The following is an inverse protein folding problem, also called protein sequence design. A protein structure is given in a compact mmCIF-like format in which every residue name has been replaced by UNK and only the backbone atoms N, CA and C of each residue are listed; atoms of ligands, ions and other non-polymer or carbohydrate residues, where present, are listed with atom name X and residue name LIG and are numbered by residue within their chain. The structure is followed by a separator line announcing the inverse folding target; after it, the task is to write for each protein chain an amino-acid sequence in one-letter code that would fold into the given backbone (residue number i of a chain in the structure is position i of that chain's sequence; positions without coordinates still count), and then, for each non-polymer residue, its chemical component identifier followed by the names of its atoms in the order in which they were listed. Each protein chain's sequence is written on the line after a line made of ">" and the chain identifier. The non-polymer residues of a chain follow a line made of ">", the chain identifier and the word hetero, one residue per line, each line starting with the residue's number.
data_IF_384804814679
#
_entry.id   IF_384804814679
#
_cell.length_a   1.000
_cell.length_b   1.000
_cell.length_c   1.000
_cell.angle_alpha   90.00
_cell.angle_beta   90.00
_cell.angle_gamma   90.00
#
_symmetry.space_group_name_H-M   'P 1'
#
loop_
_entity.id
_entity.type
_entity.pdbx_description
1 polymer ?
#
# COMPACT_ATOMS: atom_id res chain seq x y z
N UNK A 1 -30.82 43.75 -67.09
CA UNK A 1 -30.70 42.90 -68.07
C UNK A 1 -29.12 43.19 -67.47
N UNK A 2 -29.02 42.72 -65.83
CA UNK A 2 -28.71 40.66 -65.53
C UNK A 2 -27.02 40.76 -65.41
N UNK A 3 -26.64 39.95 -64.88
CA UNK A 3 -26.81 38.95 -63.62
C UNK A 3 -25.69 39.06 -62.62
N UNK A 4 -25.66 38.20 -61.67
CA UNK A 4 -25.06 37.45 -60.51
C UNK A 4 -23.16 37.30 -60.88
N UNK A 5 -22.46 37.45 -59.85
CA UNK A 5 -21.76 36.34 -58.98
C UNK A 5 -21.34 35.25 -59.75
N UNK A 6 -19.58 35.03 -59.45
CA UNK A 6 -18.53 34.28 -59.01
C UNK A 6 -18.71 32.60 -59.87
N UNK A 7 -17.90 31.43 -58.99
CA UNK A 7 -16.75 31.86 -59.00
C UNK A 7 -15.69 30.61 -59.68
N UNK A 8 -14.32 30.75 -59.57
CA UNK A 8 -13.35 29.51 -59.94
C UNK A 8 -13.36 27.97 -59.42
N UNK A 9 -12.45 27.18 -60.25
CA UNK A 9 -12.28 26.06 -59.44
C UNK A 9 -11.64 24.92 -60.24
N UNK A 10 -11.08 24.97 -61.09
CA UNK A 10 -10.70 23.65 -62.22
C UNK A 10 -9.74 22.94 -61.00
N UNK A 11 -10.46 21.69 -60.87
CA UNK A 11 -10.20 20.28 -59.62
C UNK A 11 -8.29 20.16 -60.30
N UNK A 12 -7.84 20.00 -59.17
CA UNK A 12 -6.49 19.17 -59.76
C UNK A 12 -6.61 18.24 -58.80
N UNK A 13 -6.93 16.95 -59.35
CA UNK A 13 -6.91 15.93 -58.43
C UNK A 13 -5.27 15.41 -57.94
N UNK A 14 -5.60 15.33 -56.61
CA UNK A 14 -4.25 14.94 -55.70
C UNK A 14 -4.06 14.14 -55.73
N UNK A 15 -2.79 13.71 -56.74
CA UNK A 15 -2.40 12.30 -56.66
C UNK A 15 -1.67 11.94 -55.70
N UNK A 16 -2.13 11.24 -54.60
CA UNK A 16 -1.50 10.53 -53.55
C UNK A 16 -0.82 9.72 -54.04
N UNK A 17 0.59 9.68 -53.44
CA UNK A 17 1.71 9.42 -53.95
C UNK A 17 1.61 8.06 -53.22
N UNK A 18 0.87 7.03 -53.27
CA UNK A 18 0.45 5.71 -53.02
C UNK A 18 1.86 4.71 -52.84
N UNK A 19 2.89 4.61 -53.14
CA UNK A 19 3.85 4.06 -53.91
C UNK A 19 5.31 3.18 -53.09
N UNK A 20 4.51 3.73 -51.77
CA UNK A 20 5.44 2.57 -50.21
C UNK A 20 4.77 2.22 -49.18
N UNK A 21 3.44 2.37 -49.67
CA UNK A 21 2.47 1.91 -48.11
C UNK A 21 2.32 0.02 -47.87
N UNK A 22 3.14 -0.13 -46.64
CA UNK A 22 3.15 -1.38 -46.39
C UNK A 22 1.84 -1.74 -45.78
N UNK A 23 0.90 -2.56 -46.33
CA UNK A 23 0.00 -3.39 -46.07
C UNK A 23 0.01 -3.31 -44.60
N UNK A 24 -1.16 -2.45 -43.79
CA UNK A 24 -1.18 -2.82 -42.12
C UNK A 24 -1.82 -3.73 -41.80
N UNK A 25 -2.26 -4.84 -42.68
CA UNK A 25 -2.72 -6.09 -42.52
C UNK A 25 -2.30 -7.04 -43.54
N UNK A 26 -1.64 -8.68 -43.37
CA UNK A 26 -1.04 -8.69 -44.23
C UNK A 26 -1.24 -10.73 -44.10
N UNK A 27 -1.60 -11.44 -44.92
CA UNK A 27 -2.19 -12.18 -44.74
C UNK A 27 -1.28 -13.11 -45.56
N UNK A 28 -1.02 -14.02 -45.06
CA UNK A 28 0.42 -15.07 -45.37
C UNK A 28 -0.58 -16.17 -45.43
N UNK A 29 -0.40 -16.97 -46.77
CA UNK A 29 -1.02 -18.51 -47.02
C UNK A 29 0.12 -19.41 -47.68
N UNK A 30 -0.41 -20.38 -46.34
CA UNK A 30 0.99 -21.62 -46.73
C UNK A 30 0.36 -22.76 -47.80
N UNK A 31 1.36 -23.53 -48.28
CA UNK A 31 0.94 -24.80 -49.36
C UNK A 31 0.03 -25.57 -48.51
N UNK A 32 -0.50 -25.64 -47.40
CA UNK A 32 -1.64 -26.60 -46.87
C UNK A 32 -2.76 -25.57 -47.02
N UNK A 33 -3.31 -24.82 -47.49
CA UNK A 33 -4.36 -23.86 -47.25
C UNK A 33 -4.42 -22.74 -46.12
N UNK A 34 -3.50 -23.41 -45.28
CA UNK A 34 -3.38 -22.58 -43.83
C UNK A 34 -3.24 -21.28 -43.95
N UNK A 35 -3.70 -20.33 -43.33
CA UNK A 35 -3.86 -18.84 -42.89
C UNK A 35 -3.40 -18.28 -41.48
N UNK A 36 -2.49 -17.25 -41.89
CA UNK A 36 -1.52 -16.26 -40.66
C UNK A 36 -2.49 -15.01 -41.04
N UNK A 37 -2.28 -14.29 -40.30
CA UNK A 37 -2.72 -12.56 -40.38
C UNK A 37 -1.72 -12.28 -39.47
N UNK A 38 -1.00 -10.87 -40.10
CA UNK A 38 -0.54 -10.43 -39.41
C UNK A 38 -0.33 -8.85 -39.69
N UNK A 39 -0.51 -7.96 -38.50
CA UNK A 39 -0.33 -6.74 -38.33
C UNK A 39 0.82 -5.99 -37.94
N UNK A 40 1.23 -5.54 -39.60
CA UNK A 40 2.91 -4.99 -39.49
C UNK A 40 4.05 -6.07 -39.17
N UNK A 41 4.60 -5.85 -37.86
CA UNK A 41 4.91 -6.77 -36.77
C UNK A 41 4.82 -7.44 -36.38
N UNK A 42 3.54 -7.78 -36.36
CA UNK A 42 2.44 -8.56 -35.10
C UNK A 42 2.02 -9.62 -35.78
N UNK A 43 1.76 -10.61 -35.05
CA UNK A 43 0.50 -12.01 -35.43
C UNK A 43 -0.19 -12.24 -34.43
N UNK A 44 -1.14 -12.56 -34.91
CA UNK A 44 -2.74 -12.14 -34.69
C UNK A 44 -2.49 -13.75 -33.92
N UNK A 45 -3.12 -13.57 -32.30
CA UNK A 45 -2.45 -14.70 -31.67
C UNK A 45 -3.49 -16.15 -32.11
N UNK A 46 -3.05 -17.21 -31.38
CA UNK A 46 -3.56 -18.79 -31.77
C UNK A 46 -5.19 -19.42 -31.63
N UNK A 47 -5.49 -18.31 -30.48
CA UNK A 47 -6.99 -18.02 -29.91
C UNK A 47 -7.98 -17.18 -30.40
N UNK A 48 -7.39 -16.60 -31.22
CA UNK A 48 -8.20 -14.91 -32.07
C UNK A 48 -9.47 -15.61 -32.78
N UNK A 49 -10.46 -15.27 -32.40
CA UNK A 49 -12.35 -15.40 -33.15
C UNK A 49 -11.88 -15.93 -34.93
N UNK A 50 -11.12 -14.89 -35.35
CA UNK A 50 -10.98 -15.20 -36.45
C UNK A 50 -10.23 -16.87 -37.47
N UNK A 51 -9.35 -17.02 -36.64
CA UNK A 51 -9.21 -18.56 -36.71
C UNK A 51 -9.76 -19.63 -35.88
N UNK A 52 -10.37 -19.65 -35.42
CA UNK A 52 -11.25 -20.26 -34.13
C UNK A 52 -12.43 -20.85 -34.95
N UNK A 53 -13.23 -19.73 -35.83
CA UNK A 53 -14.46 -19.80 -36.88
C UNK A 53 -13.91 -20.32 -37.86
N UNK A 54 -12.62 -20.18 -38.50
CA UNK A 54 -12.23 -20.91 -39.67
C UNK A 54 -11.55 -21.83 -39.94
N UNK A 55 -11.31 -22.56 -38.47
CA UNK A 55 -9.26 -23.39 -38.19
C UNK A 55 -8.37 -23.19 -39.00
N UNK A 56 -8.14 -21.84 -39.03
CA UNK A 56 -6.88 -20.95 -40.02
C UNK A 56 -7.00 -21.65 -41.51
N UNK A 57 -8.34 -22.10 -41.96
CA UNK A 57 -8.43 -22.91 -43.68
C UNK A 57 -8.71 -21.49 -43.97
N UNK A 58 -7.81 -21.54 -45.55
CA UNK A 58 -8.61 -20.46 -46.45
C UNK A 58 -9.90 -21.16 -47.25
N UNK A 59 -9.83 -22.30 -47.12
CA UNK A 59 -11.26 -23.36 -47.79
C UNK A 59 -12.24 -22.82 -47.09
N UNK A 60 -12.42 -22.48 -45.67
CA UNK A 60 -13.77 -22.00 -45.10
C UNK A 60 -14.02 -21.14 -45.12
N UNK A 61 -13.49 -19.70 -45.97
CA UNK A 61 -13.71 -18.81 -45.79
C UNK A 61 -14.01 -18.17 -46.97
N UNK A 62 -14.35 -16.95 -47.53
CA UNK A 62 -14.34 -16.26 -48.89
C UNK A 62 -13.30 -15.43 -49.01
N UNK A 63 -12.08 -15.35 -49.69
CA UNK A 63 -11.27 -13.89 -49.63
C UNK A 63 -11.98 -12.64 -49.03
N UNK A 64 -13.29 -12.52 -49.87
CA UNK A 64 -14.13 -10.84 -49.50
C UNK A 64 -14.34 -11.09 -48.06
N UNK A 65 -15.17 -12.28 -47.48
CA UNK A 65 -16.08 -12.12 -46.23
C UNK A 65 -14.09 -12.02 -45.39
N UNK A 66 -13.44 -12.50 -45.50
CA UNK A 66 -11.85 -12.76 -44.51
C UNK A 66 -11.44 -10.93 -44.84
N UNK A 67 -11.29 -10.06 -46.03
CA UNK A 67 -10.86 -8.65 -45.87
C UNK A 67 -12.41 -7.98 -45.39
N UNK A 68 -13.27 -8.38 -45.69
CA UNK A 68 -14.19 -7.53 -44.84
C UNK A 68 -14.21 -7.75 -43.30
N UNK A 69 -13.94 -8.48 -42.61
CA UNK A 69 -13.83 -8.86 -41.16
C UNK A 69 -12.75 -8.09 -40.79
N UNK A 70 -11.38 -8.41 -41.38
CA UNK A 70 -10.11 -8.01 -41.32
C UNK A 70 -9.95 -6.29 -40.83
N UNK A 71 -11.01 -6.02 -42.18
CA UNK A 71 -11.05 -4.19 -42.02
C UNK A 71 -11.55 -3.41 -40.68
N UNK A 72 -12.45 -4.18 -39.99
CA UNK A 72 -13.08 -4.58 -38.91
C UNK A 72 -12.10 -4.42 -37.89
N UNK A 73 -10.79 -4.64 -38.10
CA UNK A 73 -10.10 -5.10 -36.97
C UNK A 73 -8.69 -3.49 -36.87
N UNK A 74 -8.57 -2.44 -36.02
CA UNK A 74 -7.25 -1.56 -35.91
C UNK A 74 -6.41 -2.61 -35.14
N UNK A 75 -5.10 -1.81 -34.94
CA UNK A 75 -4.02 -2.00 -34.37
C UNK A 75 -4.01 -1.68 -33.21
N UNK A 76 -3.92 -2.08 -31.83
CA UNK A 76 -3.91 -1.94 -30.25
C UNK A 76 -2.62 -0.67 -30.47
N UNK A 77 -2.75 0.18 -29.81
CA UNK A 77 -2.03 1.35 -29.41
C UNK A 77 -1.17 1.14 -27.99
N UNK A 78 -1.36 -0.48 -27.54
CA UNK A 78 -0.17 -0.67 -26.50
C UNK A 78 -0.50 -0.06 -25.11
N UNK A 79 0.67 0.31 -24.40
CA UNK A 79 0.77 0.58 -23.32
C UNK A 79 1.95 1.62 -22.99
N UNK A 80 1.86 2.44 -22.66
CA UNK A 80 2.83 3.35 -21.50
C UNK A 80 4.20 2.78 -21.14
N UNK A 81 4.96 3.67 -21.54
CA UNK A 81 6.72 2.97 -21.20
C UNK A 81 6.55 2.89 -20.04
N UNK A 82 6.80 1.95 -18.95
CA UNK A 82 6.92 1.88 -17.60
C UNK A 82 8.36 0.87 -17.36
N UNK A 83 9.47 2.10 -16.76
CA UNK A 83 10.69 0.86 -16.81
C UNK A 83 10.51 -0.67 -15.86
N UNK A 84 9.63 -0.48 -15.13
CA UNK A 84 9.66 -2.07 -14.26
C UNK A 84 9.49 -3.23 -14.89
N UNK A 85 9.37 -3.27 -15.86
CA UNK A 85 8.74 -4.86 -17.11
C UNK A 85 9.65 -5.30 -17.81
N UNK A 86 10.62 -5.99 -18.37
CA UNK A 86 10.87 -6.73 -19.41
C UNK A 86 9.86 -7.06 -20.52
N UNK A 87 8.64 -6.94 -20.35
CA UNK A 87 7.94 -8.07 -20.97
C UNK A 87 7.37 -7.34 -22.57
N UNK A 88 7.71 -5.87 -22.67
CA UNK A 88 7.25 -5.36 -23.93
C UNK A 88 8.27 -5.40 -24.92
N UNK A 89 7.61 -5.28 -25.85
CA UNK A 89 8.85 -4.75 -27.20
C UNK A 89 8.31 -3.36 -27.79
N UNK A 90 9.17 -2.60 -28.41
CA UNK A 90 8.77 -1.89 -29.01
C UNK A 90 8.42 -1.91 -30.63
N UNK A 91 7.16 -1.92 -31.06
CA UNK A 91 7.01 -1.46 -32.36
C UNK A 91 6.82 -0.57 -32.57
N UNK A 92 7.62 -0.17 -33.91
CA UNK A 92 8.01 1.49 -35.20
C UNK A 92 6.96 0.68 -36.29
N UNK A 93 5.68 1.94 -36.78
CA UNK A 93 5.62 1.41 -37.48
C UNK A 93 5.16 2.98 -38.39
N UNK A 94 5.17 2.81 -39.84
CA UNK A 94 5.52 3.91 -40.67
C UNK A 94 4.06 4.73 -40.67
N UNK A 95 3.76 5.96 -40.89
CA UNK A 95 2.69 6.50 -40.94
C UNK A 95 2.52 7.27 -41.91
N UNK A 96 1.60 8.06 -43.07
CA UNK A 96 1.79 9.00 -43.86
C UNK A 96 1.68 10.25 -43.09
N UNK A 97 2.79 10.94 -44.04
CA UNK A 97 3.16 12.46 -43.41
C UNK A 97 1.88 13.04 -44.62
N UNK A 98 1.12 13.29 -43.70
CA UNK A 98 -0.03 14.27 -43.80
C UNK A 98 0.29 15.91 -43.67
N UNK A 99 1.67 16.39 -43.15
CA UNK A 99 2.07 17.58 -43.43
C UNK A 99 3.08 17.74 -44.18
N UNK A 100 3.03 18.62 -45.33
CA UNK A 100 3.87 19.19 -46.24
C UNK A 100 5.46 19.57 -45.41
N UNK A 101 5.23 19.78 -44.39
CA UNK A 101 6.06 20.38 -43.00
C UNK A 101 7.02 19.12 -42.42
N UNK A 102 6.29 18.29 -42.63
CA UNK A 102 7.37 17.59 -41.64
C UNK A 102 8.72 16.71 -42.45
N UNK A 103 9.58 17.08 -42.40
CA UNK A 103 11.19 17.02 -42.78
C UNK A 103 11.63 15.75 -42.67
N UNK A 104 11.00 15.02 -41.92
CA UNK A 104 11.06 13.63 -41.73
C UNK A 104 10.92 12.98 -42.89
N UNK A 105 12.25 12.10 -42.98
CA UNK A 105 12.47 11.35 -44.82
C UNK A 105 11.15 9.83 -44.56
N UNK A 106 11.46 9.43 -42.90
CA UNK A 106 10.36 8.21 -42.96
C UNK A 106 9.39 8.59 -41.50
N UNK A 107 8.61 8.70 -41.46
CA UNK A 107 7.64 9.48 -40.68
C UNK A 107 6.73 7.72 -39.82
N UNK A 108 7.40 8.08 -38.47
CA UNK A 108 6.62 6.68 -37.68
C UNK A 108 6.19 7.38 -36.49
N UNK A 109 5.69 6.34 -36.29
CA UNK A 109 4.79 6.14 -34.57
C UNK A 109 5.72 4.65 -34.27
N UNK A 110 5.59 5.18 -32.86
CA UNK A 110 6.54 4.05 -31.74
C UNK A 110 4.97 3.49 -30.97
N UNK A 111 4.89 2.32 -30.65
CA UNK A 111 4.04 1.87 -29.79
C UNK A 111 4.99 0.35 -28.45
N UNK A 112 4.45 0.63 -27.12
CA UNK A 112 4.95 -0.34 -26.37
C UNK A 112 4.00 -1.18 -26.15
N UNK A 113 4.40 -2.86 -26.40
CA UNK A 113 3.23 -3.82 -26.50
C UNK A 113 3.52 -4.90 -25.76
N UNK A 114 2.64 -5.67 -25.14
CA UNK A 114 2.84 -6.44 -24.47
C UNK A 114 3.17 -8.00 -25.03
N UNK A 115 4.18 -8.77 -25.06
CA UNK A 115 3.89 -10.13 -25.75
C UNK A 115 2.44 -11.07 -25.80
N UNK A 116 1.93 -11.26 -27.21
CA UNK A 116 0.75 -11.62 -27.31
C UNK A 116 -0.65 -10.48 -27.41
N UNK A 117 0.23 -8.94 -27.39
CA UNK A 117 -0.89 -8.02 -28.02
C UNK A 117 -1.45 -7.94 -28.92
N UNK A 118 -2.70 -8.29 -29.31
CA UNK A 118 -3.74 -8.76 -30.82
C UNK A 118 -4.46 -7.44 -31.36
N UNK A 119 -4.74 -7.65 -32.65
CA UNK A 119 -5.50 -6.62 -33.28
C UNK A 119 -6.74 -6.50 -32.30
N UNK A 120 -7.59 -5.55 -32.44
CA UNK A 120 -9.07 -5.19 -31.76
C UNK A 120 -10.04 -4.79 -32.93
N UNK A 121 -11.39 -5.38 -32.34
CA UNK A 121 -12.19 -4.40 -33.49
C UNK A 121 -12.59 -3.17 -33.33
N UNK A 122 -12.90 -2.60 -34.13
CA UNK A 122 -13.01 -0.85 -34.22
C UNK A 122 -14.36 -1.04 -33.45
N UNK A 123 -15.38 -1.86 -33.38
CA UNK A 123 -16.81 -1.56 -32.22
C UNK A 123 -16.05 -2.07 -30.80
N UNK A 124 -15.07 -2.63 -30.68
CA UNK A 124 -15.17 -2.02 -29.25
C UNK A 124 -14.98 -0.39 -28.38
N UNK A 125 -14.41 -0.04 -29.33
CA UNK A 125 -14.56 1.56 -28.54
C UNK A 125 -13.06 1.59 -27.99
N UNK A 126 -12.40 0.94 -27.31
CA UNK A 126 -10.86 1.45 -26.84
C UNK A 126 -9.79 1.13 -27.58
N UNK A 127 -9.01 1.96 -27.67
CA UNK A 127 -7.48 1.74 -28.17
C UNK A 127 -6.46 1.21 -27.89
N UNK A 128 -6.86 0.07 -26.72
CA UNK A 128 -5.90 -0.40 -25.92
C UNK A 128 -6.86 -1.85 -26.17
N UNK A 129 -6.06 -2.98 -26.49
CA UNK A 129 -6.31 -4.71 -25.94
C UNK A 129 -6.63 -4.81 -25.00
N UNK A 130 -7.54 -5.77 -24.38
CA UNK A 130 -7.35 -6.61 -23.25
C UNK A 130 -5.72 -7.07 -22.38
N UNK A 131 -5.35 -7.68 -22.97
CA UNK A 131 -4.07 -7.88 -22.79
C UNK A 131 -3.05 -6.45 -22.43
N UNK A 132 -3.21 -5.51 -23.53
CA UNK A 132 -2.35 -4.09 -22.70
C UNK A 132 -3.22 -3.42 -21.60
N UNK A 133 -4.05 -3.36 -21.29
CA UNK A 133 -5.38 -3.34 -20.33
C UNK A 133 -5.34 -3.42 -19.01
N UNK A 134 -5.46 -5.32 -19.09
CA UNK A 134 -5.35 -6.07 -17.75
C UNK A 134 -3.25 -5.78 -16.94
N UNK A 135 -2.65 -5.46 -18.25
CA UNK A 135 -1.53 -4.95 -17.58
C UNK A 135 -1.16 -4.03 -17.27
N UNK A 136 -1.65 -3.27 -18.13
CA UNK A 136 -1.30 -1.51 -16.95
C UNK A 136 -2.46 -0.97 -15.63
N UNK A 137 -3.13 -1.99 -15.72
CA UNK A 137 -4.58 -1.96 -14.34
C UNK A 137 -3.40 -2.49 -13.22
N UNK A 138 -2.70 -4.39 -13.97
CA UNK A 138 -1.76 -4.34 -12.14
C UNK A 138 -0.33 -3.91 -12.31
N UNK A 139 -0.11 -2.79 -12.73
CA UNK A 139 1.09 -1.79 -13.10
C UNK A 139 0.30 -1.18 -12.26
N UNK A 140 -0.55 -0.68 -12.11
CA UNK A 140 -0.98 0.70 -11.34
C UNK A 140 -1.51 0.07 -9.86
N UNK A 141 -2.72 -1.48 -10.09
CA UNK A 141 -2.38 -1.83 -8.53
C UNK A 141 -0.72 -1.82 -7.57
N UNK A 142 -0.19 -2.26 -8.45
CA UNK A 142 1.38 -2.54 -7.67
C UNK A 142 2.50 -1.25 -7.29
N UNK A 143 1.54 -0.37 -7.76
CA UNK A 143 2.11 1.23 -7.62
C UNK A 143 1.76 1.96 -6.60
N UNK A 144 0.31 1.91 -6.59
CA UNK A 144 -0.66 2.06 -5.82
C UNK A 144 -0.29 1.76 -4.41
N UNK A 145 -0.30 -0.11 -4.33
CA UNK A 145 0.71 -0.99 -3.16
C UNK A 145 1.36 -0.55 -2.77
N UNK A 146 2.90 -0.25 -3.59
CA UNK A 146 4.04 0.58 -3.32
C UNK A 146 3.88 1.57 -2.52
N UNK A 147 3.33 2.69 -2.74
CA UNK A 147 2.93 3.75 -2.07
C UNK A 147 2.20 3.76 -0.92
N UNK A 148 1.21 3.27 -1.02
CA UNK A 148 0.28 2.36 0.86
C UNK A 148 1.15 2.15 1.69
N UNK A 149 2.02 1.05 1.07
CA UNK A 149 3.21 0.65 2.21
C UNK A 149 4.24 1.24 2.68
N UNK A 150 4.55 2.48 1.58
CA UNK A 150 5.74 3.61 1.88
C UNK A 150 4.65 4.41 2.89
N UNK A 151 3.32 4.68 3.09
CA UNK A 151 2.57 5.98 3.63
C UNK A 151 2.39 4.88 5.35
N UNK A 152 2.54 3.81 5.30
CA UNK A 152 2.16 2.95 6.31
C UNK A 152 3.29 2.97 7.15
N UNK A 153 3.00 2.91 8.73
CA UNK A 153 4.28 3.02 10.04
C UNK A 153 4.75 1.15 9.50
N UNK A 154 6.05 1.12 9.87
CA UNK A 154 6.71 0.13 10.34
C UNK A 154 6.47 -0.78 11.98
N UNK A 155 6.22 -1.91 11.95
CA UNK A 155 6.39 -2.73 13.36
C UNK A 155 7.66 -2.17 13.73
N UNK A 156 7.90 -2.36 15.50
CA UNK A 156 8.78 -1.46 16.31
C UNK A 156 10.07 -2.47 15.94
N UNK A 157 9.63 -3.61 15.63
CA UNK A 157 11.29 -4.30 15.63
C UNK A 157 11.57 -5.10 14.58
N UNK A 158 11.12 -4.53 13.09
CA UNK A 158 11.45 -4.57 12.38
C UNK A 158 13.21 -4.46 12.11
N UNK A 159 13.59 -5.32 10.82
CA UNK A 159 14.94 -4.93 10.54
C UNK A 159 15.10 -3.13 10.05
N UNK A 160 16.17 -3.08 10.26
CA UNK A 160 16.11 -1.61 9.84
C UNK A 160 16.97 -0.94 8.70
N UNK A 161 17.53 -2.51 8.13
CA UNK A 161 18.90 -2.35 6.84
C UNK A 161 17.81 -2.34 5.83
N UNK A 162 16.65 -3.24 5.86
CA UNK A 162 15.79 -3.95 4.58
C UNK A 162 14.17 -2.99 4.94
N UNK A 163 14.07 -1.96 5.93
CA UNK A 163 13.35 -1.03 5.79
C UNK A 163 13.42 0.03 5.33
N UNK A 164 12.18 0.59 4.27
CA UNK A 164 12.66 2.46 3.36
C UNK A 164 12.69 3.54 4.82
N UNK A 165 13.49 4.34 4.69
CA UNK A 165 13.54 5.51 5.75
C UNK A 165 12.20 6.17 6.11
N UNK A 166 11.48 6.41 5.32
CA UNK A 166 10.02 7.50 5.26
C UNK A 166 9.46 6.28 5.87
N UNK A 167 9.49 4.71 5.99
CA UNK A 167 8.59 4.44 7.18
C UNK A 167 8.83 4.26 8.27
N UNK A 168 10.19 4.39 8.61
CA UNK A 168 10.76 4.30 9.99
C UNK A 168 10.73 5.72 10.34
N UNK A 169 10.68 6.82 9.84
CA UNK A 169 10.67 8.30 10.25
C UNK A 169 9.05 8.30 10.99
N UNK A 170 8.26 7.48 9.63
CA UNK A 170 6.46 7.34 10.24
C UNK A 170 6.48 6.71 11.75
N UNK A 171 6.89 5.62 11.92
CA UNK A 171 6.85 4.80 13.29
C UNK A 171 7.90 5.83 14.36
N UNK A 172 8.55 6.76 14.20
CA UNK A 172 9.13 7.36 15.36
C UNK A 172 8.24 8.46 15.61
N UNK A 173 7.63 9.04 14.74
CA UNK A 173 6.68 9.83 14.75
C UNK A 173 5.62 9.65 15.91
N UNK A 174 4.78 8.47 15.75
CA UNK A 174 3.79 8.01 16.08
C UNK A 174 4.67 7.48 18.11
N UNK A 175 5.93 7.06 17.64
CA UNK A 175 5.67 6.45 19.04
C UNK A 175 6.54 8.20 19.88
N UNK A 176 7.03 8.66 19.67
CA UNK A 176 7.43 10.41 20.21
C UNK A 176 5.43 10.82 20.92
N UNK A 177 5.05 10.51 19.80
CA UNK A 177 3.70 11.08 20.50
C UNK A 177 2.95 10.21 21.50
N UNK A 178 3.10 8.95 21.83
CA UNK A 178 2.89 8.06 22.55
C UNK A 178 3.72 8.33 23.71
N UNK A 179 4.91 8.65 23.82
CA UNK A 179 5.87 8.82 24.64
C UNK A 179 5.36 10.10 25.15
N UNK A 180 4.81 10.93 24.68
CA UNK A 180 4.32 12.52 25.34
C UNK A 180 2.98 12.05 26.21
N UNK A 181 2.03 11.30 25.06
CA UNK A 181 0.79 11.23 26.15
C UNK A 181 1.33 10.14 27.45
N UNK A 182 1.98 9.40 27.12
CA UNK A 182 2.26 8.58 28.38
C UNK A 182 2.86 9.23 29.78
N UNK A 183 3.73 9.70 29.05
CA UNK A 183 4.50 10.86 30.55
C UNK A 183 3.22 11.92 30.64
N UNK A 184 2.12 12.40 30.22
CA UNK A 184 1.17 13.44 30.83
C UNK A 184 0.50 12.36 31.35
N UNK A 185 0.07 10.93 30.99
CA UNK A 185 -1.06 10.15 32.13
C UNK A 185 -0.09 10.09 33.40
N UNK A 186 1.75 9.98 33.52
CA UNK A 186 2.16 9.31 34.60
C UNK A 186 2.09 10.64 35.59
N UNK A 187 2.10 11.96 35.23
CA UNK A 187 1.93 12.78 35.52
C UNK A 187 0.82 13.34 36.64
N UNK A 188 0.05 13.03 36.05
CA UNK A 188 -1.24 12.86 36.38
C UNK A 188 -1.53 12.01 37.47
N UNK A 189 -1.55 11.03 37.61
CA UNK A 189 -1.26 9.68 38.55
C UNK A 189 -0.58 10.27 39.61
N UNK A 190 0.64 10.85 39.67
CA UNK A 190 2.15 11.30 40.15
C UNK A 190 0.86 12.59 41.59
N UNK A 191 0.78 13.28 40.35
CA UNK A 191 -0.29 14.36 41.05
C UNK A 191 -1.69 13.75 42.32
N UNK A 192 -2.34 12.78 41.20
CA UNK A 192 -3.31 12.18 42.35
C UNK A 192 -2.92 11.48 43.79
N UNK A 193 -1.73 10.40 43.37
CA UNK A 193 -1.16 10.42 44.76
C UNK A 193 -0.35 11.27 45.79
N UNK A 194 0.10 12.32 44.70
CA UNK A 194 0.50 13.29 46.12
C UNK A 194 -0.85 13.69 46.87
N UNK A 195 -1.60 14.41 45.80
CA UNK A 195 -2.51 14.97 46.74
C UNK A 195 -3.27 14.23 47.48
N UNK A 196 -3.31 12.73 47.38
CA UNK A 196 -4.26 11.88 48.52
C UNK A 196 -3.38 11.23 49.12
N UNK A 197 -2.55 11.65 49.52
CA UNK A 197 -1.19 10.90 50.52
C UNK A 197 -1.66 11.47 51.26
N UNK A 198 -2.14 10.87 52.81
CA UNK A 198 -2.19 11.27 53.85
C UNK A 198 -0.75 10.77 54.86
N UNK A 199 -0.15 12.42 55.03
CA UNK A 199 1.34 11.91 56.13
C UNK A 199 0.55 11.70 57.27
N UNK A 200 1.69 10.67 57.52
CA UNK A 200 1.51 9.64 59.05
C UNK A 200 1.83 11.28 59.85
N UNK A 201 1.13 11.79 60.94
CA UNK A 201 1.80 12.03 61.93
C UNK A 201 2.45 11.45 63.12
N UNK A 202 3.84 12.18 62.64
CA UNK A 202 4.78 12.05 63.85
C UNK A 202 4.37 11.25 65.39
N UNK A 203 3.26 12.25 65.48
CA UNK A 203 2.57 11.50 67.39
C UNK A 203 1.78 10.25 66.93
N UNK A 204 1.30 9.73 65.60
CA UNK A 204 0.54 8.43 65.32
C UNK A 204 1.64 7.34 65.51
N UNK A 205 3.27 7.83 64.61
CA UNK A 205 4.16 7.06 64.93
C UNK A 205 4.71 6.86 66.40
N UNK A 206 4.36 7.77 66.97
CA UNK A 206 5.55 7.62 68.21
C UNK A 206 4.24 6.98 68.98
N UNK A 207 2.97 6.98 68.77
CA UNK A 207 2.14 6.33 69.97
C UNK A 207 2.18 4.69 69.49
N UNK A 208 2.37 4.82 68.39
CA UNK A 208 2.51 3.18 67.62
C UNK A 208 3.76 2.74 68.26
N UNK A 209 4.91 3.53 68.47
CA UNK A 209 6.04 2.80 68.93
C UNK A 209 6.20 2.47 70.61
N UNK A 210 5.34 3.45 71.38
CA UNK A 210 5.23 3.42 72.68
C UNK A 210 4.36 2.10 73.30
N UNK A 211 3.32 1.97 72.26
CA UNK A 211 2.07 0.89 72.17
C UNK A 211 2.93 -0.72 72.18
N UNK A 212 4.06 -0.34 71.05
CA UNK A 212 4.62 -1.53 70.89
C UNK A 212 5.96 -1.75 71.85
N UNK A 213 6.79 -0.97 72.64
CA UNK A 213 7.45 -1.23 73.67
C UNK A 213 6.86 -1.87 75.15
N UNK A 214 5.34 -1.58 75.40
CA UNK A 214 4.67 -1.64 75.98
C UNK A 214 4.04 -3.05 76.35
N UNK A 215 3.70 -3.44 75.03
CA UNK A 215 3.22 -5.39 74.69
C UNK A 215 4.30 -5.88 74.60
N UNK A 216 5.40 -5.61 74.11
CA UNK A 216 6.37 -6.67 74.09
C UNK A 216 7.16 -6.93 75.27
N UNK A 217 6.92 -6.42 76.31
CA UNK A 217 7.30 -6.44 77.58
C UNK A 217 6.25 -7.37 78.27
N UNK A 218 4.88 -7.75 77.84
CA UNK A 218 3.87 -8.50 78.69
C UNK A 218 3.36 -9.70 77.41
N UNK A 219 3.97 -10.13 76.40
CA UNK A 219 3.64 -11.21 75.35
C UNK A 219 4.80 -12.08 75.75
N UNK A 220 3.51 -13.28 74.80
CA UNK A 220 4.23 -14.82 74.93
C UNK A 220 5.51 -14.49 74.24
N UNK A 221 6.48 -15.73 74.13
CA UNK A 221 7.69 -15.81 73.59
C UNK A 221 7.71 -15.15 72.00
N UNK A 222 6.45 -16.10 71.45
CA UNK A 222 6.21 -16.36 70.03
C UNK A 222 5.59 -14.60 69.49
N UNK A 223 5.22 -14.24 70.13
CA UNK A 223 4.39 -12.45 70.33
C UNK A 223 5.49 -11.42 70.29
N UNK A 224 6.95 -11.99 70.95
CA UNK A 224 7.84 -11.02 71.00
C UNK A 224 8.96 -11.06 70.18
N UNK A 225 9.10 -12.86 69.42
CA UNK A 225 9.90 -13.35 68.10
C UNK A 225 9.15 -12.22 66.70
N UNK A 226 7.97 -12.41 67.11
CA UNK A 226 6.92 -11.81 65.73
C UNK A 226 7.36 -10.54 65.62
N UNK A 227 7.39 -9.57 67.34
CA UNK A 227 7.79 -8.23 67.28
C UNK A 227 9.15 -7.90 66.32
N UNK A 228 10.37 -8.57 66.81
CA UNK A 228 11.68 -8.15 66.73
C UNK A 228 11.16 -8.59 64.92
N UNK A 229 11.21 -9.33 64.68
CA UNK A 229 10.55 -9.31 63.12
C UNK A 229 10.12 -8.15 62.21
N UNK A 230 9.07 -8.04 62.80
CA UNK A 230 8.33 -6.41 62.66
C UNK A 230 9.09 -5.33 62.45
N UNK A 231 9.70 -5.25 63.44
CA UNK A 231 10.42 -3.95 64.07
C UNK A 231 11.29 -3.70 63.42
N UNK A 232 12.41 -4.68 62.52
CA UNK A 232 13.45 -4.67 61.75
C UNK A 232 12.46 -4.09 60.01
N UNK A 233 11.36 -4.28 60.23
CA UNK A 233 10.62 -4.18 58.59
C UNK A 233 10.11 -2.23 58.68
N UNK A 234 10.32 -1.86 60.22
CA UNK A 234 9.64 -0.41 60.41
C UNK A 234 10.89 0.62 60.43
N UNK A 235 11.90 0.17 60.10
CA UNK A 235 13.40 0.78 60.07
C UNK A 235 12.64 2.29 59.06
N UNK A 236 13.15 3.50 60.06
CA UNK A 236 13.22 4.64 58.68
C UNK A 236 13.78 4.46 57.79
N UNK A 237 13.02 4.26 56.50
CA UNK A 237 13.50 4.54 55.33
C UNK A 237 13.69 6.22 54.93
N UNK A 238 14.71 6.63 54.40
CA UNK A 238 14.83 8.05 53.42
C UNK A 238 13.46 8.67 52.81
N UNK A 239 12.23 7.48 52.40
CA UNK A 239 11.45 7.94 51.83
C UNK A 239 9.63 7.99 52.82
N UNK A 240 10.18 8.43 53.93
CA UNK A 240 9.33 7.75 55.08
C UNK A 240 8.83 6.70 55.68
N UNK A 241 7.71 6.31 56.87
CA UNK A 241 6.85 5.40 57.69
C UNK A 241 5.70 4.99 56.71
N UNK A 242 5.90 4.25 56.30
CA UNK A 242 4.26 3.39 55.80
C UNK A 242 3.82 2.75 56.30
N UNK A 243 2.65 2.97 57.34
CA UNK A 243 2.09 1.83 57.61
C UNK A 243 0.71 1.28 56.88
N UNK A 244 1.09 -0.20 56.91
CA UNK A 244 -0.27 -0.85 56.30
C UNK A 244 -1.52 -1.06 57.30
N UNK A 245 -2.88 -0.66 57.06
CA UNK A 245 -4.39 -0.35 58.20
C UNK A 245 -4.49 -1.10 58.49
N UNK A 246 -3.92 -2.79 57.96
CA UNK A 246 -4.18 -4.07 59.11
C UNK A 246 -2.98 -3.74 60.49
N UNK A 247 -1.76 -3.31 59.97
CA UNK A 247 -0.62 -3.54 61.43
C UNK A 247 -1.19 -2.24 62.41
N UNK A 248 -1.93 -1.22 62.10
CA UNK A 248 -2.08 0.02 62.84
C UNK A 248 -3.56 -1.26 63.77
N UNK A 249 -4.56 -1.54 63.14
CA UNK A 249 -5.34 -2.59 63.42
C UNK A 249 -5.16 -3.40 64.26
N UNK A 250 -4.17 -4.00 64.06
CA UNK A 250 -3.25 -5.49 64.72
C UNK A 250 -2.85 -4.11 66.49
N UNK A 251 -2.04 -3.24 66.55
CA UNK A 251 -1.89 -2.73 67.83
C UNK A 251 -2.96 -2.29 68.39
N UNK A 252 -3.53 -1.62 67.55
CA UNK A 252 -4.76 -1.08 68.67
C UNK A 252 -6.05 -2.28 69.23
N UNK A 253 -6.21 -3.86 68.53
CA UNK A 253 -6.39 -4.63 69.31
C UNK A 253 -5.80 -4.80 70.60
N UNK A 254 -4.17 -5.09 70.35
CA UNK A 254 -3.60 -5.90 71.74
C UNK A 254 -4.02 -4.70 72.60
N UNK A 255 -3.13 -3.03 72.42
CA UNK A 255 -3.44 -2.47 73.64
C UNK A 255 -4.83 -2.78 74.24
N UNK A 256 -6.02 -2.67 73.31
CA UNK A 256 -7.45 -3.18 74.18
C UNK A 256 -7.16 -4.48 74.55
N UNK A 257 -6.75 -5.75 74.37
CA UNK A 257 -6.10 -6.82 75.06
C UNK A 257 -5.58 -6.54 76.20
N UNK A 258 -4.27 -5.89 76.41
CA UNK A 258 -3.74 -5.69 77.48
C UNK A 258 -4.81 -5.01 78.63
N UNK A 259 -5.54 -4.04 78.31
CA UNK A 259 -6.19 -2.91 79.10
C UNK A 259 -7.49 -3.98 79.65
N UNK A 260 -7.78 -5.11 79.28
CA UNK A 260 -9.05 -5.84 80.10
C UNK A 260 -8.27 -6.81 80.84
N UNK A 261 -6.84 -6.67 80.76
CA UNK A 261 -6.93 -7.98 81.80
C UNK A 261 -5.73 -7.16 82.80
N UNK A 262 -5.77 -6.29 83.16
CA UNK A 262 -5.24 -5.22 84.48
C UNK A 262 -6.93 -4.79 84.93
#
# INVERSE_FOLDING_TARGET
>A
MDQLQSPQGQGDSEKIHNEFLYPQIKVIVDDSLGFIVKGFSCSLPDDHPVYLQQKRLAVNITLKNLVKELKAYKLCCGVLWNKLNGKFFHNVIPICATNKYDNNPFPNKGYWRIKGCSLQSDDDGGDVCDGCDQFSSSVEIANCTKTQRLSTPVQVQATLSKTHPARIKLTLQGQRLRCTELERELSVMHNELQRNNAEINCELSNDLADIKTKAGSKGTLSMNLFWQQQQKLFGNNATGVRYHPMKIQFCLSLSCQIAFML
#
